data_IF_087088904236
#
_entry.id   IF_087088904236
#
_cell.length_a   1.000
_cell.length_b   1.000
_cell.length_c   1.000
_cell.angle_alpha   90.00
_cell.angle_beta   90.00
_cell.angle_gamma   90.00
#
_symmetry.space_group_name_H-M   'P 1'
#
loop_
_entity.id
_entity.type
_entity.pdbx_description
1 polymer ?
#
# COMPACT_ATOMS: atom_id res chain seq x y z
N UNK A 1 3.85 -29.96 -16.25
CA UNK A 1 4.58 -29.02 -15.54
C UNK A 1 4.44 -28.05 -16.01
N UNK A 2 3.10 -27.55 -16.04
CA UNK A 2 2.73 -26.09 -16.20
C UNK A 2 3.03 -25.10 -14.74
N UNK A 3 3.08 -25.45 -13.59
CA UNK A 3 3.46 -24.42 -12.49
C UNK A 3 5.04 -24.60 -12.55
N UNK A 4 5.98 -24.98 -13.27
CA UNK A 4 6.64 -24.46 -13.39
C UNK A 4 7.38 -23.10 -14.53
N UNK A 5 6.29 -23.53 -15.59
CA UNK A 5 6.58 -22.72 -16.38
C UNK A 5 5.72 -21.00 -15.59
N UNK A 6 4.47 -21.18 -14.82
CA UNK A 6 4.43 -20.12 -14.22
C UNK A 6 4.68 -19.58 -13.25
N UNK A 7 6.09 -20.30 -12.53
CA UNK A 7 6.29 -19.65 -11.36
C UNK A 7 7.52 -18.94 -11.87
N UNK A 8 8.11 -19.28 -13.46
CA UNK A 8 9.07 -18.49 -14.24
C UNK A 8 8.67 -17.05 -14.43
N UNK A 9 7.19 -17.07 -15.02
CA UNK A 9 6.34 -16.11 -15.68
C UNK A 9 6.46 -15.27 -14.17
N UNK A 10 5.97 -15.56 -13.16
CA UNK A 10 6.02 -14.54 -12.06
C UNK A 10 7.41 -13.83 -11.62
N UNK A 11 8.57 -14.59 -11.76
CA UNK A 11 9.96 -14.06 -11.64
C UNK A 11 10.17 -13.18 -12.31
N UNK A 12 9.97 -12.86 -13.80
CA UNK A 12 10.47 -12.25 -14.57
C UNK A 12 8.98 -11.02 -14.68
N UNK A 13 8.37 -11.07 -14.22
CA UNK A 13 7.18 -9.96 -13.96
C UNK A 13 7.48 -9.06 -13.01
N UNK A 14 7.61 -8.21 -12.80
CA UNK A 14 8.00 -7.40 -11.48
C UNK A 14 6.45 -7.40 -10.74
N UNK A 15 5.38 -6.82 -11.77
CA UNK A 15 3.93 -6.97 -10.84
C UNK A 15 3.83 -8.10 -10.55
N UNK A 16 3.74 -9.21 -10.87
CA UNK A 16 3.68 -10.47 -10.44
C UNK A 16 4.39 -10.76 -9.35
N UNK A 17 5.77 -10.61 -9.20
CA UNK A 17 6.22 -10.59 -7.92
C UNK A 17 5.94 -10.23 -6.87
N UNK A 18 5.65 -8.76 -7.17
CA UNK A 18 5.00 -8.18 -6.19
C UNK A 18 3.81 -8.39 -5.16
N UNK A 19 2.87 -8.90 -6.67
CA UNK A 19 1.38 -9.32 -6.24
C UNK A 19 1.99 -10.83 -4.77
N UNK A 20 2.94 -11.78 -5.80
CA UNK A 20 3.13 -12.96 -4.98
C UNK A 20 3.45 -12.57 -3.50
N UNK A 21 4.97 -11.91 -3.06
CA UNK A 21 5.05 -11.47 -2.23
C UNK A 21 4.09 -10.87 -1.34
N UNK A 22 3.74 -9.53 -1.72
CA UNK A 22 2.45 -9.27 -0.77
C UNK A 22 0.88 -10.26 -0.63
N UNK A 23 0.81 -11.36 -1.34
CA UNK A 23 -0.22 -11.96 -0.91
C UNK A 23 0.45 -12.98 0.39
N UNK A 24 1.52 -13.30 0.59
CA UNK A 24 2.12 -14.27 1.31
C UNK A 24 2.02 -13.80 2.71
N UNK A 25 1.65 -12.93 2.98
CA UNK A 25 1.69 -12.17 4.63
C UNK A 25 0.04 -12.28 4.73
N UNK A 26 0.15 -12.79 5.72
CA UNK A 26 -1.61 -13.18 6.53
C UNK A 26 -2.15 -11.49 6.86
N UNK A 27 -3.70 -11.26 6.76
CA UNK A 27 -3.87 -10.06 7.66
C UNK A 27 -4.13 -10.12 9.06
N UNK A 28 -4.06 -9.39 9.96
CA UNK A 28 -3.99 -9.37 11.16
C UNK A 28 -5.58 -9.79 11.31
N UNK A 29 -5.31 -10.09 12.65
CA UNK A 29 -7.24 -10.35 13.56
C UNK A 29 -7.01 -9.23 14.17
N UNK A 30 -8.14 -8.54 14.21
CA UNK A 30 -8.92 -7.28 15.24
C UNK A 30 -7.99 -7.13 16.19
N UNK A 31 -7.89 -8.28 17.03
CA UNK A 31 -6.82 -8.22 18.24
C UNK A 31 -5.25 -7.94 17.95
N UNK A 32 -5.12 -8.91 17.04
CA UNK A 32 -3.44 -8.24 16.79
C UNK A 32 -3.04 -6.94 16.30
N UNK A 33 -4.29 -6.60 15.42
CA UNK A 33 -4.29 -4.93 14.78
C UNK A 33 -4.42 -4.10 16.45
N UNK A 34 -4.95 -4.18 17.38
CA UNK A 34 -5.20 -3.42 18.22
C UNK A 34 -3.83 -3.54 19.07
N UNK A 35 -3.09 -4.86 19.19
CA UNK A 35 -1.73 -4.86 19.56
C UNK A 35 -1.34 -3.87 18.96
N UNK A 36 -0.94 -3.99 17.91
CA UNK A 36 -0.17 -3.33 16.93
C UNK A 36 -0.28 -1.30 17.31
N UNK A 37 -1.63 -1.35 17.37
CA UNK A 37 -1.86 -0.12 17.22
C UNK A 37 -1.72 0.51 18.71
N UNK A 38 -1.75 -0.22 19.83
CA UNK A 38 -1.34 0.23 20.84
C UNK A 38 0.63 0.22 20.90
N UNK A 39 0.82 -0.17 20.32
CA UNK A 39 2.49 -0.27 20.65
C UNK A 39 3.30 0.93 19.79
N UNK A 40 2.50 1.58 18.88
CA UNK A 40 2.46 2.79 17.87
C UNK A 40 2.39 3.64 18.59
N UNK A 41 1.05 3.93 19.63
CA UNK A 41 1.08 4.64 20.27
C UNK A 41 1.45 4.76 21.09
N UNK A 42 2.00 3.80 21.87
CA UNK A 42 2.82 4.03 23.39
C UNK A 42 4.42 4.95 23.17
N UNK A 43 4.66 4.15 21.79
CA UNK A 43 6.21 4.50 21.08
C UNK A 43 6.99 3.90 21.55
N UNK A 44 6.91 2.48 22.25
CA UNK A 44 7.77 1.30 23.03
C UNK A 44 8.71 0.97 21.91
N UNK A 45 9.42 -0.02 22.66
CA UNK A 45 10.54 -0.64 21.90
C UNK A 45 9.67 -1.54 20.62
N UNK A 46 8.77 -2.21 21.03
CA UNK A 46 7.80 -3.13 20.15
C UNK A 46 7.33 -1.86 18.69
N UNK A 47 7.43 -0.26 19.15
CA UNK A 47 6.21 0.34 17.86
C UNK A 47 6.99 0.16 16.53
N UNK A 48 8.46 0.14 16.02
CA UNK A 48 8.72 0.15 15.12
C UNK A 48 8.04 -1.30 14.17
N UNK A 49 8.48 -2.46 15.10
CA UNK A 49 8.19 -3.65 14.69
C UNK A 49 6.58 -3.98 14.42
N UNK A 50 5.22 -3.26 15.16
CA UNK A 50 4.14 -2.88 15.31
C UNK A 50 4.47 -1.99 14.24
N UNK A 51 4.57 -1.03 13.84
CA UNK A 51 3.97 -0.43 12.40
C UNK A 51 4.57 -0.99 11.34
N UNK A 52 5.35 -1.97 11.26
CA UNK A 52 5.73 -2.27 9.99
C UNK A 52 4.95 -3.45 9.64
N UNK A 53 4.27 -4.08 10.46
CA UNK A 53 3.66 -5.02 10.65
C UNK A 53 2.40 -4.49 9.99
N UNK A 54 1.74 -3.37 10.49
CA UNK A 54 0.55 -3.29 10.20
C UNK A 54 0.42 -2.40 8.77
N UNK A 55 1.51 -1.85 7.97
CA UNK A 55 1.79 -1.42 6.98
C UNK A 55 1.63 -2.86 6.26
N UNK A 56 2.45 -3.83 6.42
CA UNK A 56 2.83 -4.99 5.71
C UNK A 56 1.38 -5.85 5.89
N UNK A 57 0.51 -6.07 6.59
CA UNK A 57 -0.80 -6.67 6.89
C UNK A 57 -1.75 -6.26 6.00
N UNK A 58 -1.40 -5.04 5.42
CA UNK A 58 -2.42 -4.07 5.22
C UNK A 58 -2.12 -3.63 3.37
N UNK A 59 -1.26 -4.19 3.02
CA UNK A 59 -0.66 -4.10 1.63
C UNK A 59 -1.99 -4.42 0.79
N UNK A 60 -2.41 -5.72 1.06
CA UNK A 60 -3.53 -6.15 0.36
C UNK A 60 -4.74 -4.78 0.60
N UNK A 61 -4.51 -4.26 1.19
CA UNK A 61 -6.04 -2.98 0.58
C UNK A 61 -5.37 -2.24 -0.41
N UNK A 62 -4.07 -1.61 -0.43
CA UNK A 62 -3.59 -0.97 -1.41
C UNK A 62 -3.73 -1.81 -3.23
N UNK A 63 -3.49 -3.10 -2.94
CA UNK A 63 -3.50 -3.97 -4.27
C UNK A 63 -4.94 -4.18 -4.51
N UNK A 64 -5.88 -4.09 -3.78
CA UNK A 64 -7.15 -4.42 -4.41
C UNK A 64 -7.86 -2.79 -4.59
N UNK A 65 -7.41 -2.12 -3.97
CA UNK A 65 -7.68 -0.78 -4.67
C UNK A 65 -7.55 -0.04 -5.79
N UNK A 66 -5.83 -0.52 -6.08
CA UNK A 66 -5.31 -0.16 -7.20
C UNK A 66 -5.68 -0.90 -8.44
N UNK A 67 -6.09 -2.54 -8.36
CA UNK A 67 -6.83 -2.86 -9.22
C UNK A 67 -8.13 -2.90 -9.75
N UNK A 68 -8.93 -2.36 -9.04
CA UNK A 68 -9.70 -1.76 -9.55
C UNK A 68 -10.34 -0.18 -10.49
N UNK A 69 -8.87 0.40 -10.03
CA UNK A 69 -8.56 1.61 -10.63
C UNK A 69 -7.37 1.32 -11.74
N UNK A 70 -7.19 0.20 -12.13
CA UNK A 70 -6.33 0.28 -13.65
C UNK A 70 -6.48 0.91 -14.74
N UNK A 71 -5.60 1.34 -15.10
CA UNK A 71 -5.78 1.69 -16.77
C UNK A 71 -4.84 2.12 -17.60
N UNK A 72 -4.91 2.66 -19.03
CA UNK A 72 -4.11 2.75 -20.11
C UNK A 72 -3.07 3.67 -19.10
N UNK A 73 -3.12 4.73 -19.03
CA UNK A 73 -2.54 6.13 -18.45
C UNK A 73 -1.48 5.69 -17.47
N UNK A 74 -1.74 5.14 -16.40
CA UNK A 74 -0.57 5.04 -14.97
C UNK A 74 -0.34 3.39 -15.44
N UNK A 75 1.24 3.08 -14.73
CA UNK A 75 1.15 1.79 -14.60
C UNK A 75 0.64 1.55 -13.03
N UNK A 76 0.35 0.11 -13.81
CA UNK A 76 -0.32 -0.35 -12.20
C UNK A 76 0.78 -0.56 -11.18
N UNK A 77 2.06 -0.40 -10.77
CA UNK A 77 2.90 -0.35 -9.60
C UNK A 77 3.15 1.48 -8.98
N UNK A 78 2.46 1.96 -10.25
CA UNK A 78 2.83 3.18 -9.99
C UNK A 78 2.08 3.72 -9.07
N UNK A 79 0.60 3.10 -9.42
CA UNK A 79 -0.71 3.04 -8.23
C UNK A 79 -0.56 2.48 -6.99
N UNK A 80 0.31 1.50 -7.16
CA UNK A 80 0.51 0.87 -5.54
C UNK A 80 1.61 1.81 -4.67
N UNK A 81 2.76 2.66 -5.25
CA UNK A 81 3.06 3.45 -4.62
C UNK A 81 2.34 4.41 -4.13
N UNK A 82 1.33 4.65 -4.94
CA UNK A 82 0.55 5.97 -4.50
C UNK A 82 0.02 5.57 -3.41
N UNK A 83 -0.76 4.21 -3.08
CA UNK A 83 -1.43 3.80 -2.46
C UNK A 83 -0.54 3.49 -0.92
N UNK A 84 0.22 3.17 -1.39
CA UNK A 84 0.91 2.94 -0.25
C UNK A 84 2.38 4.13 0.42
N UNK A 85 1.76 5.39 0.05
CA UNK A 85 1.69 6.50 0.57
C UNK A 85 0.90 7.08 1.45
N UNK A 86 -0.75 6.35 0.68
CA UNK A 86 -1.57 7.01 1.71
C UNK A 86 -1.74 6.08 2.87
N UNK A 87 -1.57 4.80 2.85
CA UNK A 87 -1.46 3.89 3.93
C UNK A 87 -0.68 4.71 4.87
N UNK A 88 0.42 5.05 4.21
CA UNK A 88 1.59 5.61 5.71
C UNK A 88 0.84 6.82 6.14
N UNK A 89 0.39 7.40 5.37
CA UNK A 89 -0.59 8.90 5.64
C UNK A 89 -1.85 8.54 7.08
N UNK A 90 -2.35 7.39 6.59
CA UNK A 90 -3.32 7.15 7.43
C UNK A 90 -2.47 6.91 8.79
N UNK A 91 -1.29 5.57 9.21
CA UNK A 91 -0.88 5.56 9.99
C UNK A 91 -0.41 6.25 11.09
N UNK A 92 0.02 7.60 10.20
CA UNK A 92 0.91 8.54 10.55
C UNK A 92 -0.51 9.61 11.52
N UNK A 93 -1.90 9.70 10.98
CA UNK A 93 -2.94 10.70 11.59
C UNK A 93 -3.86 9.87 12.35
N UNK A 94 -3.71 8.73 12.38
CA UNK A 94 -4.43 7.53 12.95
C UNK A 94 -4.99 7.84 14.32
N UNK A 95 -4.02 7.93 15.03
CA UNK A 95 -4.24 8.20 16.47
C UNK A 95 -5.07 9.52 16.93
N UNK A 96 -4.99 10.57 15.87
CA UNK A 96 -6.08 11.94 16.25
C UNK A 96 -7.21 11.49 15.64
N UNK A 97 -7.89 10.67 14.93
CA UNK A 97 -8.96 10.48 14.52
C UNK A 97 -10.00 10.08 14.88
N UNK A 98 -9.48 9.34 15.82
CA UNK A 98 -10.98 9.08 17.04
C UNK A 98 -11.32 7.63 16.44
N UNK A 99 -11.19 7.16 15.44
CA UNK A 99 -11.25 6.51 14.95
C UNK A 99 -11.30 4.85 15.36
N UNK A 100 -11.27 3.87 15.38
CA UNK A 100 -11.06 2.67 15.88
C UNK A 100 -11.11 0.97 15.25
N UNK A 101 -10.70 1.70 13.79
CA UNK A 101 -10.96 0.49 12.77
C UNK A 101 -9.86 1.23 11.94
N UNK A 102 -8.63 0.34 11.87
CA UNK A 102 -7.58 0.90 11.04
C UNK A 102 -7.87 0.63 9.81
N UNK A 103 -8.22 -0.55 9.46
CA UNK A 103 -8.24 -0.77 7.81
C UNK A 103 -9.51 0.27 7.22
N UNK A 104 -10.51 0.18 7.70
CA UNK A 104 -11.70 1.24 7.02
C UNK A 104 -10.95 2.65 6.80
N UNK A 105 -9.99 3.21 8.08
CA UNK A 105 -9.57 4.48 7.84
C UNK A 105 -8.87 4.54 6.90
N UNK A 106 -7.37 3.94 6.57
CA UNK A 106 -6.74 3.32 5.91
C UNK A 106 -7.29 3.09 4.56
N UNK A 107 -8.32 2.55 4.09
CA UNK A 107 -9.04 2.44 2.79
C UNK A 107 -9.36 3.83 2.27
N UNK A 108 -9.74 4.66 2.98
CA UNK A 108 -10.14 5.67 2.22
C UNK A 108 -9.05 6.87 2.41
N UNK A 109 -7.82 6.72 2.94
CA UNK A 109 -6.39 7.42 2.73
C UNK A 109 -5.79 6.86 1.37
N UNK A 110 -5.87 5.42 1.10
CA UNK A 110 -5.61 4.93 0.13
C UNK A 110 -6.44 5.51 -0.97
N UNK A 111 -7.94 5.69 -1.13
CA UNK A 111 -8.54 5.43 -2.51
C UNK A 111 -8.43 7.09 -2.50
N UNK A 112 -8.00 7.57 -1.80
CA UNK A 112 -7.72 9.41 -1.73
C UNK A 112 -6.46 9.58 -2.78
N UNK A 113 -5.36 9.06 -2.42
CA UNK A 113 -4.13 8.84 -3.10
C UNK A 113 -4.14 8.42 -4.06
N UNK A 114 -4.94 8.04 -4.53
CA UNK A 114 -4.66 6.33 -5.74
C UNK A 114 -5.90 7.41 -6.84
N UNK A 115 -6.99 8.28 -5.87
CA UNK A 115 -7.78 9.22 -6.99
C UNK A 115 -7.09 10.36 -7.02
N UNK A 116 -6.37 10.66 -6.29
CA UNK A 116 -5.36 12.41 -6.66
C UNK A 116 -4.82 11.77 -7.85
N UNK A 117 -3.69 10.57 -7.87
CA UNK A 117 -3.02 10.43 -8.96
C UNK A 117 -3.62 10.10 -10.03
N UNK A 118 -4.81 9.44 -10.55
CA UNK A 118 -5.55 9.65 -11.39
C UNK A 118 -6.05 10.90 -11.88
N UNK A 119 -6.83 12.22 -11.06
CA UNK A 119 -6.84 13.18 -11.33
C UNK A 119 -5.90 13.75 -11.91
N UNK A 120 -4.32 13.63 -11.64
CA UNK A 120 -3.39 14.44 -12.22
C UNK A 120 -3.33 14.52 -13.65
N UNK A 121 -2.98 15.43 -14.39
CA UNK A 121 -2.81 15.40 -15.85
C UNK A 121 -1.63 14.55 -16.36
N UNK A 122 -0.80 14.35 -15.19
CA UNK A 122 0.73 13.58 -15.64
C UNK A 122 1.58 13.04 -14.96
N UNK A 123 0.75 12.42 -14.38
CA UNK A 123 1.41 12.05 -12.70
C UNK A 123 2.83 11.63 -12.67
N UNK A 124 3.05 10.64 -14.02
CA UNK A 124 4.28 10.04 -14.07
C UNK A 124 5.25 10.58 -14.95
N UNK A 125 4.83 11.65 -15.01
CA UNK A 125 5.55 12.66 -15.98
C UNK A 125 6.12 13.60 -14.67
N UNK A 126 6.14 13.89 -13.47
CA UNK A 126 6.75 14.37 -12.29
C UNK A 126 8.09 13.68 -12.54
N UNK A 127 8.32 12.60 -12.98
CA UNK A 127 9.67 12.24 -12.90
C UNK A 127 10.86 13.33 -13.33
N UNK A 128 11.76 12.93 -12.45
CA UNK A 128 13.00 14.07 -12.25
C UNK A 128 13.68 14.25 -13.77
N UNK A 129 13.31 13.76 -14.53
CA UNK A 129 13.44 14.30 -16.11
C UNK A 129 12.68 15.61 -16.34
N UNK A 130 11.42 15.20 -15.95
CA UNK A 130 10.82 16.33 -16.51
C UNK A 130 11.13 17.61 -15.45
N UNK A 131 11.60 17.28 -14.63
CA UNK A 131 12.23 18.57 -13.97
C UNK A 131 13.30 19.39 -14.08
N UNK A 132 14.08 18.43 -14.78
CA UNK A 132 15.16 19.53 -15.31
C UNK A 132 14.96 19.77 -16.54
N UNK A 133 13.80 20.06 -16.64
CA UNK A 133 13.82 20.70 -18.35
C UNK A 133 13.48 22.09 -17.73
N UNK A 134 14.05 22.86 -17.12
CA UNK A 134 13.00 24.35 -17.13
C UNK A 134 13.75 25.56 -18.49
#
# INVERSE_FOLDING_TARGET
>A
MTSSKDDHKFVDDPEGLYLSEVLKVPPLSHAEESRCLHHVRAGDEQAETARKRLVEANLHLVVSIAERNRNDRIQFLDLIVKGNDGLMGALQTFDESGEDNFSAYATAYIERAIAETLASPDPIRIQPAHIKTP
#
